data_IF_977229920336
#
_entry.id   IF_977229920336
#
_cell.length_a   1.000
_cell.length_b   1.000
_cell.length_c   1.000
_cell.angle_alpha   90.00
_cell.angle_beta   90.00
_cell.angle_gamma   90.00
#
_symmetry.space_group_name_H-M   'P 1'
#
loop_
_entity.id
_entity.type
_entity.pdbx_description
1 polymer ?
#
# COMPACT_ATOMS: atom_id res chain seq x y z
N UNK A 1 13.72 -22.90 -6.69
CA UNK A 1 12.59 -23.24 -5.70
C UNK A 1 11.73 -22.84 -6.29
N UNK A 2 10.75 -22.67 -6.83
CA UNK A 2 9.45 -22.14 -6.82
C UNK A 2 8.47 -22.56 -5.99
N UNK A 3 8.51 -21.24 -4.99
CA UNK A 3 7.31 -21.38 -4.37
C UNK A 3 5.63 -21.17 -4.66
N UNK A 4 5.01 -22.21 -5.04
CA UNK A 4 3.92 -22.02 -5.70
C UNK A 4 2.63 -21.23 -4.61
N UNK A 5 2.37 -20.55 -5.62
CA UNK A 5 1.61 -19.35 -4.69
C UNK A 5 -0.16 -19.97 -4.70
N UNK A 6 -0.45 -20.54 -3.79
CA UNK A 6 -1.64 -20.48 -3.70
C UNK A 6 -2.72 -19.70 -4.13
N UNK A 7 -3.15 -19.55 -4.99
CA UNK A 7 -4.02 -18.30 -5.48
C UNK A 7 -5.61 -18.46 -4.71
N UNK A 8 -5.73 -18.64 -3.88
CA UNK A 8 -6.76 -18.72 -3.53
C UNK A 8 -8.09 -16.85 -3.21
N UNK A 9 -8.50 -16.82 -4.23
CA UNK A 9 -9.15 -15.78 -4.98
C UNK A 9 -10.70 -15.08 -3.30
N UNK A 10 -9.96 -14.62 -2.42
CA UNK A 10 -11.08 -13.98 -1.53
C UNK A 10 -11.64 -12.96 -1.26
N UNK A 11 -12.82 -13.14 -1.51
CA UNK A 11 -13.90 -12.13 -2.08
C UNK A 11 -14.43 -11.78 -0.36
N UNK A 12 -14.50 -10.52 -0.93
CA UNK A 12 -15.11 -9.40 0.37
C UNK A 12 -14.99 -9.84 2.37
N UNK A 13 -14.94 -9.01 2.51
CA UNK A 13 -15.37 -8.94 4.36
C UNK A 13 -15.71 -7.43 4.04
N UNK A 14 -17.33 -7.88 4.55
CA UNK A 14 -18.70 -6.65 5.07
C UNK A 14 -18.11 -6.06 5.87
N UNK A 15 -18.71 -4.99 5.77
CA UNK A 15 -19.35 -3.79 7.09
C UNK A 15 -18.11 -3.61 8.37
N UNK A 16 -18.33 -2.54 8.49
CA UNK A 16 -18.00 -2.10 9.98
C UNK A 16 -16.86 -1.10 10.23
N UNK A 17 -17.32 0.24 10.80
CA UNK A 17 -16.54 1.11 10.93
C UNK A 17 -15.10 1.38 10.30
N UNK A 18 -14.81 2.76 9.78
CA UNK A 18 -13.49 3.18 9.36
C UNK A 18 -12.40 2.95 10.16
N UNK A 19 -11.90 1.84 9.69
CA UNK A 19 -10.89 1.55 10.06
C UNK A 19 -9.30 2.13 9.64
N UNK A 20 -9.21 3.35 10.25
CA UNK A 20 -8.11 4.20 10.01
C UNK A 20 -7.36 4.41 11.00
N UNK A 21 -6.41 4.56 10.44
CA UNK A 21 -5.43 5.25 11.54
C UNK A 21 -4.29 6.46 11.03
N UNK A 22 -4.09 7.68 11.82
CA UNK A 22 -3.29 8.68 11.48
C UNK A 22 -1.67 8.12 11.70
N UNK A 23 -1.08 8.47 10.40
CA UNK A 23 0.46 8.41 10.42
C UNK A 23 1.18 9.88 11.48
N UNK A 24 2.69 9.74 11.76
CA UNK A 24 3.41 10.38 12.60
C UNK A 24 2.95 11.91 12.02
N UNK A 25 2.38 12.49 11.10
CA UNK A 25 2.44 13.91 10.57
C UNK A 25 0.79 13.55 10.31
N UNK A 26 -0.30 13.06 11.18
CA UNK A 26 -1.16 13.64 11.52
C UNK A 26 -2.50 13.31 10.34
N UNK A 27 -1.98 12.74 9.33
CA UNK A 27 -2.59 12.64 7.87
C UNK A 27 -3.64 11.29 8.01
N UNK A 28 -4.92 10.91 8.09
CA UNK A 28 -5.81 10.25 8.35
C UNK A 28 -5.47 9.16 6.75
N UNK A 29 -5.23 8.00 6.98
CA UNK A 29 -5.11 6.76 6.27
C UNK A 29 -6.17 5.65 6.42
N UNK A 30 -6.77 4.89 5.33
CA UNK A 30 -7.51 3.43 5.47
C UNK A 30 -6.41 2.12 5.42
N UNK A 31 -6.92 1.55 6.83
CA UNK A 31 -6.43 0.15 6.48
C UNK A 31 -6.60 -0.67 5.84
N UNK A 32 -5.92 -0.91 4.71
CA UNK A 32 -6.35 -1.81 3.26
C UNK A 32 -5.46 -2.00 2.76
N UNK A 33 -5.55 -3.03 1.98
CA UNK A 33 -4.09 -3.56 0.91
C UNK A 33 -4.10 -2.79 0.18
N UNK A 34 -4.53 -1.22 -0.51
CA UNK A 34 -4.02 -0.16 -1.27
C UNK A 34 -2.97 0.46 -0.23
N UNK A 35 -3.40 0.65 1.09
CA UNK A 35 -2.03 1.00 1.91
C UNK A 35 -1.46 0.55 2.61
N UNK A 36 -1.33 -0.58 2.25
CA UNK A 36 -0.63 -1.83 2.97
C UNK A 36 1.27 -2.02 2.47
N UNK A 37 2.24 -1.91 3.55
CA UNK A 37 3.51 -1.99 3.07
C UNK A 37 3.56 -3.56 2.36
N UNK A 38 2.77 -4.63 2.51
CA UNK A 38 2.71 -5.77 1.75
C UNK A 38 2.43 -6.08 0.88
N UNK A 39 1.53 -5.13 -0.04
CA UNK A 39 1.03 -4.59 -1.53
C UNK A 39 2.41 -4.93 -2.54
N UNK A 40 1.95 -5.97 -3.34
CA UNK A 40 2.73 -6.34 -4.50
C UNK A 40 1.45 -6.00 -5.84
N UNK A 41 2.35 -5.29 -7.25
CA UNK A 41 1.54 -5.21 -8.15
C UNK A 41 2.63 -6.28 -8.89
N UNK A 42 1.67 -6.98 -9.63
CA UNK A 42 2.42 -8.05 -10.66
C UNK A 42 2.74 -7.43 -12.10
N UNK A 43 3.04 -7.71 -13.40
CA UNK A 43 3.00 -7.22 -14.48
C UNK A 43 1.68 -7.12 -15.32
N UNK A 44 0.48 -7.79 -14.68
CA UNK A 44 -1.05 -8.38 -15.32
C UNK A 44 -1.49 -7.12 -14.77
N UNK A 45 -1.06 -6.61 -13.65
CA UNK A 45 -1.58 -5.24 -12.68
C UNK A 45 -2.59 -6.14 -11.59
N UNK A 46 -2.40 -7.31 -11.33
CA UNK A 46 -2.74 -8.31 -10.17
C UNK A 46 -2.50 -7.56 -9.07
N UNK A 47 -3.09 -7.52 -7.99
CA UNK A 47 -3.10 -6.96 -6.68
C UNK A 47 -2.87 -8.62 -5.86
N UNK A 48 -1.31 -8.33 -5.52
CA UNK A 48 -0.99 -9.76 -4.44
C UNK A 48 -0.92 -9.09 -3.02
N UNK A 49 -1.43 -9.68 -2.09
CA UNK A 49 -1.04 -9.42 -0.72
C UNK A 49 0.73 -10.29 -0.26
N UNK A 50 1.88 -10.14 -0.64
CA UNK A 50 3.03 -10.65 -0.06
C UNK A 50 3.16 -11.43 1.14
N UNK A 51 2.36 -10.95 2.09
CA UNK A 51 2.57 -11.90 3.60
C UNK A 51 1.28 -12.85 3.76
N UNK A 52 0.56 -12.87 3.28
CA UNK A 52 -0.67 -13.75 3.04
C UNK A 52 -0.23 -14.82 1.73
N UNK A 53 0.77 -14.41 0.41
CA UNK A 53 0.41 -14.98 -0.72
C UNK A 53 -0.75 -15.39 -1.60
N UNK A 54 -1.55 -13.85 -1.64
CA UNK A 54 -3.03 -14.44 -1.91
C UNK A 54 -3.08 -13.40 -2.99
N UNK A 55 -4.08 -13.05 -4.06
CA UNK A 55 -4.65 -11.97 -4.68
C UNK A 55 -6.12 -11.55 -4.00
N UNK A 56 -5.92 -10.65 -3.87
CA UNK A 56 -6.89 -9.40 -3.22
C UNK A 56 -7.13 -7.99 -3.90
N UNK A 57 -8.21 -7.85 -3.18
CA UNK A 57 -8.71 -6.12 -3.99
C UNK A 57 -7.85 -5.37 -3.32
N UNK A 58 -8.18 -3.74 -3.67
CA UNK A 58 -7.41 -3.03 -3.33
C UNK A 58 -8.32 -2.30 -1.67
N UNK A 59 -9.47 -2.44 -1.93
CA UNK A 59 -9.77 -2.48 -0.87
C UNK A 59 -10.23 -4.04 0.47
N UNK A 60 -9.32 -4.86 0.60
CA UNK A 60 -9.09 -5.42 0.76
C UNK A 60 -8.43 -5.59 2.61
N UNK A 61 -9.17 -5.93 3.53
CA UNK A 61 -8.58 -5.55 4.95
C UNK A 61 -8.25 -6.75 5.49
N UNK A 62 -6.59 -7.32 6.59
CA UNK A 62 -6.22 -8.21 6.94
C UNK A 62 -5.71 -7.94 8.32
N UNK A 63 -5.62 -8.98 9.02
CA UNK A 63 -4.75 -8.33 10.87
C UNK A 63 -3.33 -8.15 10.80
N UNK A 64 -2.86 -8.62 9.52
CA UNK A 64 -1.42 -8.24 9.15
C UNK A 64 -0.90 -7.05 8.22
N UNK A 65 -1.89 -6.22 8.35
CA UNK A 65 -1.80 -4.67 7.92
C UNK A 65 -0.77 -4.06 8.23
N UNK A 66 0.04 -3.49 7.65
CA UNK A 66 1.10 -2.86 8.18
C UNK A 66 1.20 -1.39 7.43
N UNK A 67 1.37 -0.55 7.32
CA UNK A 67 0.77 1.09 6.96
C UNK A 67 2.42 1.02 5.85
N UNK A 68 2.22 1.55 4.66
CA UNK A 68 3.54 1.26 3.63
C UNK A 68 4.39 2.48 3.96
N UNK A 69 5.80 2.22 3.88
CA UNK A 69 6.69 3.77 3.89
C UNK A 69 5.92 4.91 3.39
N UNK A 70 6.01 5.29 1.97
CA UNK A 70 5.27 6.20 1.43
C UNK A 70 4.43 7.10 2.35
N UNK A 71 3.45 5.85 3.08
CA UNK A 71 2.30 6.79 3.78
C UNK A 71 2.36 7.07 5.29
N UNK A 72 3.33 6.62 5.50
CA UNK A 72 4.45 6.78 7.19
C UNK A 72 5.21 8.10 6.92
N UNK A 73 5.23 8.68 6.01
CA UNK A 73 5.62 9.89 5.59
C UNK A 73 4.77 10.98 5.06
N UNK A 74 3.75 10.52 4.55
CA UNK A 74 2.49 11.18 3.80
C UNK A 74 2.38 12.83 5.02
N UNK A 75 2.35 13.82 4.28
CA UNK A 75 2.24 14.93 5.21
C UNK A 75 3.66 15.61 5.68
N UNK A 76 5.12 14.97 5.40
CA UNK A 76 5.90 15.49 5.65
C UNK A 76 6.62 16.43 4.53
N UNK A 77 6.74 17.14 5.37
CA UNK A 77 6.91 18.69 3.68
C UNK A 77 8.62 18.22 3.04
N UNK A 78 8.33 19.05 1.84
CA UNK A 78 10.33 18.85 1.16
C UNK A 78 10.20 17.34 -0.06
N UNK A 79 8.49 17.80 -0.61
CA UNK A 79 8.40 17.32 -1.97
C UNK A 79 9.51 17.59 -3.16
N UNK A 80 10.31 16.32 -3.62
CA UNK A 80 11.17 17.32 -4.66
C UNK A 80 10.69 17.26 -5.83
N UNK A 81 10.97 17.85 -6.64
CA UNK A 81 10.44 17.97 -8.28
C UNK A 81 12.21 18.02 -8.76
N UNK A 82 12.59 16.23 -9.18
CA UNK A 82 13.91 16.21 -9.87
C UNK A 82 12.99 16.59 -11.25
N UNK A 83 13.61 17.28 -11.99
CA UNK A 83 13.81 17.43 -13.38
C UNK A 83 14.35 16.49 -14.03
N UNK A 84 13.81 15.43 -15.29
CA UNK A 84 14.06 13.70 -15.32
C UNK A 84 15.82 14.08 -16.23
N UNK A 85 15.42 15.70 -17.25
CA UNK A 85 16.37 15.83 -18.24
C UNK A 85 17.88 16.27 -17.58
N UNK A 86 17.84 17.19 -16.57
CA UNK A 86 18.71 17.54 -15.31
C UNK A 86 19.35 17.17 -14.04
N UNK A 87 18.63 16.44 -13.79
CA UNK A 87 18.56 15.70 -12.43
C UNK A 87 18.48 16.36 -10.88
N UNK A 88 18.41 18.05 -11.37
CA UNK A 88 18.70 18.87 -10.52
C UNK A 88 16.86 18.87 -9.31
N UNK A 89 17.04 19.21 -7.99
CA UNK A 89 16.55 19.15 -7.40
C UNK A 89 16.02 20.56 -7.02
N UNK A 90 14.49 20.86 -7.57
CA UNK A 90 13.89 22.62 -7.32
C UNK A 90 13.19 22.49 -5.91
N UNK A 91 13.74 22.88 -5.25
CA UNK A 91 12.83 23.56 -4.57
C UNK A 91 12.75 25.26 -3.95
N UNK A 92 11.37 25.00 -3.99
CA UNK A 92 11.01 26.66 -3.79
C UNK A 92 9.90 26.40 -2.84
#
# INVERSE_FOLDING_TARGET
MAKEIRITSVRRSTSGRLYTCKNAHGCKIKKCCASCQHKCIESDGTRVCASMMLKVQQKFKCKKWQMSDGLKNAGKGGGVVRNIETKEIVIR
#
